data_IF_634380309945
#
_entry.id   IF_634380309945
#
_cell.length_a   1.000
_cell.length_b   1.000
_cell.length_c   1.000
_cell.angle_alpha   90.00
_cell.angle_beta   90.00
_cell.angle_gamma   90.00
#
_symmetry.space_group_name_H-M   'P 1'
#
loop_
_entity.id
_entity.type
_entity.pdbx_description
1 polymer ?
#
# COMPACT_ATOMS: atom_id res chain seq x y z
N UNK A 1 -12.37 -15.27 -18.81
CA UNK A 1 -13.21 -15.58 -17.90
C UNK A 1 -13.45 -14.02 -17.56
N UNK A 2 -15.16 -14.21 -16.54
CA UNK A 2 -15.96 -12.62 -16.74
C UNK A 2 -14.79 -11.90 -15.99
N UNK A 3 -14.68 -10.74 -16.42
CA UNK A 3 -14.20 -10.29 -15.46
C UNK A 3 -15.34 -10.08 -13.91
N UNK A 4 -14.64 -9.49 -12.48
CA UNK A 4 -15.30 -9.26 -11.36
C UNK A 4 -15.92 -8.03 -11.57
N UNK A 5 -15.02 -7.13 -11.87
CA UNK A 5 -15.60 -5.16 -11.39
C UNK A 5 -14.50 -5.37 -13.02
N UNK A 6 -15.25 -3.88 -13.42
CA UNK A 6 -14.70 -2.90 -14.26
C UNK A 6 -14.06 -1.82 -13.60
N UNK A 7 -12.68 -2.11 -14.01
CA UNK A 7 -11.72 -1.11 -13.69
C UNK A 7 -10.92 -0.33 -15.03
N UNK A 8 -11.60 -0.49 -16.66
CA UNK A 8 -11.00 0.03 -17.32
C UNK A 8 -10.75 1.20 -17.35
N UNK A 9 -9.70 1.61 -17.69
CA UNK A 9 -8.77 3.08 -17.84
C UNK A 9 -9.03 3.23 -16.27
N UNK A 10 -9.17 2.78 -14.95
CA UNK A 10 -9.04 3.62 -14.07
C UNK A 10 -7.50 3.39 -13.30
N UNK A 11 -6.93 4.09 -12.80
CA UNK A 11 -5.78 4.44 -11.85
C UNK A 11 -5.69 4.18 -10.74
N UNK A 12 -5.21 2.80 -9.93
CA UNK A 12 -5.05 2.81 -8.68
C UNK A 12 -3.65 2.79 -8.42
N UNK A 13 -3.73 3.20 -7.04
CA UNK A 13 -2.47 3.24 -6.31
C UNK A 13 -2.82 2.39 -5.31
N UNK A 14 -1.49 1.35 -5.09
CA UNK A 14 -0.97 0.60 -3.99
C UNK A 14 0.08 1.05 -3.75
N UNK A 15 -0.32 1.26 -1.98
CA UNK A 15 0.95 1.69 -0.93
C UNK A 15 1.57 0.30 -0.30
N UNK A 16 2.69 -0.27 -0.62
CA UNK A 16 3.57 -1.24 0.09
C UNK A 16 3.49 -2.31 -1.68
N UNK A 17 2.72 -1.91 -2.97
CA UNK A 17 2.61 -2.63 -3.63
C UNK A 17 3.81 -3.99 -4.26
N UNK A 18 5.01 -3.62 -3.75
CA UNK A 18 6.09 -4.24 -4.62
C UNK A 18 5.78 -5.64 -3.46
N UNK A 19 4.69 -5.49 -2.18
CA UNK A 19 5.04 -6.62 -1.15
C UNK A 19 3.91 -8.12 -1.38
N UNK A 20 3.93 -8.92 -0.54
CA UNK A 20 3.48 -10.18 -0.92
C UNK A 20 1.81 -9.93 -1.05
N UNK A 21 1.51 -9.39 -0.56
CA UNK A 21 -0.38 -9.11 -0.63
C UNK A 21 -0.01 -7.90 -1.72
N UNK A 22 0.35 -6.62 -1.82
CA UNK A 22 0.10 -5.96 -2.94
C UNK A 22 0.19 -5.96 -4.11
N UNK A 23 1.44 -6.95 -4.33
CA UNK A 23 1.53 -7.62 -5.61
C UNK A 23 0.34 -8.31 -6.52
N UNK A 24 -0.34 -8.63 -5.07
CA UNK A 24 -1.61 -9.57 -5.58
C UNK A 24 -2.97 -8.28 -5.83
N UNK A 25 -2.86 -7.49 -5.65
CA UNK A 25 -3.78 -6.55 -5.69
C UNK A 25 -2.96 -5.72 -7.33
N UNK A 26 -2.15 -5.61 -7.24
CA UNK A 26 -1.30 -5.12 -8.51
C UNK A 26 -2.01 -5.77 -9.98
N UNK A 27 -1.81 -7.05 -10.26
CA UNK A 27 -2.01 -7.92 -10.48
C UNK A 27 -3.45 -8.26 -11.06
N UNK A 28 -4.53 -8.13 -10.06
CA UNK A 28 -5.87 -7.88 -9.82
C UNK A 28 -6.49 -6.40 -10.37
N UNK A 29 -5.88 -5.47 -10.42
CA UNK A 29 -6.05 -4.19 -11.23
C UNK A 29 -5.93 -4.35 -12.60
N UNK A 30 -4.69 -4.62 -12.83
CA UNK A 30 -4.36 -4.99 -14.23
C UNK A 30 -5.40 -5.67 -15.11
N UNK A 31 -5.52 -7.09 -14.65
CA UNK A 31 -6.53 -8.34 -15.09
C UNK A 31 -7.85 -7.94 -15.16
N UNK A 32 -8.26 -6.38 -14.17
CA UNK A 32 -9.71 -5.94 -14.98
C UNK A 32 -9.62 -4.91 -15.66
N UNK A 33 -8.34 -4.56 -16.58
CA UNK A 33 -8.13 -3.65 -16.76
C UNK A 33 -8.01 -2.54 -16.81
N UNK A 34 -7.72 -2.41 -15.23
CA UNK A 34 -6.88 -0.99 -14.86
C UNK A 34 -5.76 -0.70 -14.99
N UNK A 35 -4.83 0.61 -14.24
CA UNK A 35 -3.68 1.09 -14.76
C UNK A 35 -3.21 0.82 -12.99
N UNK A 36 -2.25 0.05 -12.45
CA UNK A 36 -1.68 -0.34 -11.07
C UNK A 36 -0.81 0.41 -10.92
N UNK A 37 -0.37 1.40 -10.27
CA UNK A 37 0.45 2.47 -9.25
C UNK A 37 1.26 1.78 -8.44
N UNK A 38 2.15 0.93 -8.46
CA UNK A 38 2.81 0.11 -7.48
C UNK A 38 3.81 1.83 -6.70
N UNK A 39 3.36 1.83 -5.18
CA UNK A 39 3.84 2.70 -4.56
C UNK A 39 4.54 2.17 -3.14
N UNK A 40 6.25 2.06 -3.32
CA UNK A 40 6.25 1.51 -2.44
C UNK A 40 8.29 1.94 -1.99
N UNK A 41 8.46 2.20 -0.43
CA UNK A 41 9.58 2.96 -0.59
C UNK A 41 10.77 2.03 -0.72
N UNK A 42 10.93 0.97 -0.95
CA UNK A 42 11.78 0.39 -1.76
C UNK A 42 11.94 0.27 -3.41
N UNK A 43 12.94 1.64 -4.36
CA UNK A 43 13.05 1.85 -5.43
C UNK A 43 13.57 0.51 -5.83
N UNK A 44 14.35 -0.09 -5.52
CA UNK A 44 14.93 -0.97 -5.93
C UNK A 44 14.11 -2.66 -6.63
N UNK A 45 13.32 -3.30 -4.99
CA UNK A 45 12.09 -3.66 -5.06
C UNK A 45 10.61 -3.49 -6.35
N UNK A 46 10.71 -2.19 -5.90
CA UNK A 46 9.76 -1.60 -6.77
C UNK A 46 9.98 -1.56 -8.06
N UNK A 47 10.49 -1.89 -8.90
CA UNK A 47 11.06 -0.96 -10.04
C UNK A 47 11.16 -2.94 -10.58
N UNK A 48 12.15 -4.14 -10.03
CA UNK A 48 12.13 -5.63 -10.36
C UNK A 48 10.69 -6.14 -10.44
N UNK A 49 9.40 -5.88 -9.24
CA UNK A 49 7.96 -6.34 -9.17
C UNK A 49 7.41 -5.34 -10.14
N UNK A 50 7.59 -4.45 -10.20
CA UNK A 50 7.04 -3.62 -11.79
C UNK A 50 7.19 -4.71 -13.27
N UNK A 51 8.56 -4.49 -13.50
CA UNK A 51 9.48 -5.70 -14.92
C UNK A 51 8.58 -6.45 -14.68
N UNK A 52 8.59 -7.75 -13.13
CA UNK A 52 8.22 -9.15 -13.42
C UNK A 52 6.66 -9.49 -13.64
N UNK A 53 5.68 -8.08 -13.47
CA UNK A 53 4.29 -8.67 -13.66
C UNK A 53 4.09 -7.98 -15.00
N UNK A 54 4.93 -6.65 -15.17
CA UNK A 54 5.04 -6.50 -16.70
C UNK A 54 5.14 -7.45 -17.60
N UNK A 55 6.21 -8.36 -17.51
CA UNK A 55 6.34 -9.77 -18.53
C UNK A 55 5.49 -10.43 -18.21
N UNK A 56 4.74 -10.79 -17.07
CA UNK A 56 3.97 -12.01 -16.67
C UNK A 56 2.64 -11.48 -17.37
N UNK A 57 1.98 -10.94 -17.54
CA UNK A 57 0.63 -10.07 -17.78
C UNK A 57 0.86 -9.67 -19.19
N UNK A 58 1.88 -9.70 -19.74
CA UNK A 58 2.62 -8.81 -20.93
C UNK A 58 1.46 -7.28 -20.97
N UNK A 59 1.96 -6.47 -20.48
CA UNK A 59 1.11 -5.56 -20.21
C UNK A 59 2.06 -4.26 -19.57
N UNK A 60 1.63 -3.10 -20.39
CA UNK A 60 2.12 -1.55 -19.84
C UNK A 60 1.09 -0.70 -19.09
N UNK A 61 0.02 -1.45 -18.80
CA UNK A 61 -0.54 -0.94 -17.27
C UNK A 61 -0.26 -0.59 -15.92
N UNK A 62 1.14 -0.77 -16.04
CA UNK A 62 1.82 -0.54 -14.78
C UNK A 62 2.99 0.77 -14.37
N UNK A 63 2.90 0.77 -13.48
CA UNK A 63 4.13 1.90 -13.11
C UNK A 63 4.69 1.65 -11.61
N UNK A 64 5.95 2.37 -11.39
CA UNK A 64 6.34 2.09 -9.92
C UNK A 64 6.22 3.86 -9.21
N UNK A 65 6.67 4.45 -8.27
CA UNK A 65 6.73 5.48 -7.70
C UNK A 65 7.20 4.81 -6.33
N UNK A 66 8.51 5.77 -5.46
CA UNK A 66 9.23 5.70 -4.59
C UNK A 66 8.45 6.47 -3.69
N UNK A 67 7.28 5.82 -2.98
CA UNK A 67 6.66 6.59 -2.13
C UNK A 67 6.34 6.11 -0.31
N UNK A 68 7.02 7.57 0.42
CA UNK A 68 6.75 6.77 1.64
C UNK A 68 5.43 7.66 2.11
N UNK A 69 4.64 6.80 3.35
CA UNK A 69 3.50 7.30 3.30
C UNK A 69 3.37 7.90 4.40
N UNK A 70 4.55 8.24 5.33
CA UNK A 70 4.92 9.06 6.25
C UNK A 70 5.22 10.64 5.75
N UNK A 71 5.82 10.36 5.03
CA UNK A 71 6.07 12.16 4.15
C UNK A 71 5.31 12.58 3.50
N UNK A 72 4.32 13.72 3.76
CA UNK A 72 3.63 14.74 3.29
C UNK A 72 4.36 15.34 1.93
N UNK A 73 5.10 15.49 1.98
CA UNK A 73 5.56 15.88 0.80
C UNK A 73 6.15 15.16 -0.22
N UNK A 74 6.80 13.80 -0.20
CA UNK A 74 6.45 12.63 -1.32
C UNK A 74 5.52 12.00 -1.70
N UNK A 75 3.99 12.33 -0.33
CA UNK A 75 3.13 12.31 -1.25
C UNK A 75 2.28 13.29 -2.16
N UNK A 76 2.51 14.80 -1.63
CA UNK A 76 2.42 15.78 -2.50
C UNK A 76 3.02 15.54 -4.03
N UNK A 77 4.46 15.39 -3.83
CA UNK A 77 5.12 15.10 -5.07
C UNK A 77 4.44 14.11 -6.25
N UNK A 78 4.32 13.14 -5.89
CA UNK A 78 3.69 11.66 -6.26
C UNK A 78 2.49 11.91 -6.79
N UNK A 79 1.92 12.41 -5.86
CA UNK A 79 0.17 12.82 -6.73
C UNK A 79 0.54 13.88 -7.88
N UNK A 80 1.00 14.86 -7.73
CA UNK A 80 1.20 16.16 -9.00
C UNK A 80 1.90 15.33 -9.79
N UNK A 81 2.78 13.91 -9.63
CA UNK A 81 3.49 13.60 -10.90
C UNK A 81 2.31 12.86 -12.21
N UNK A 82 1.74 12.05 -10.65
CA UNK A 82 0.48 10.89 -11.24
C UNK A 82 -0.99 11.73 -12.01
N UNK A 83 -1.01 13.10 -11.44
CA UNK A 83 -1.97 13.69 -12.04
C UNK A 83 -1.79 14.28 -13.53
N UNK A 84 -0.24 14.98 -13.50
CA UNK A 84 0.13 15.43 -15.12
C UNK A 84 0.45 14.22 -15.92
N UNK A 85 0.60 13.26 -15.27
CA UNK A 85 0.76 11.82 -16.20
C UNK A 85 -0.68 11.13 -16.43
N UNK A 86 -1.24 10.53 -16.20
CA UNK A 86 -2.55 10.47 -15.96
C UNK A 86 -4.37 11.31 -16.08
N UNK A 87 -3.78 12.53 -15.67
CA UNK A 87 -4.95 13.22 -15.52
C UNK A 87 -5.92 12.86 -14.67
N UNK A 88 -6.25 11.78 -13.96
CA UNK A 88 -6.92 11.04 -12.48
C UNK A 88 -6.21 10.02 -11.62
N UNK A 89 -6.77 10.14 -10.79
CA UNK A 89 -6.82 9.08 -9.89
C UNK A 89 -7.82 8.35 -9.31
N UNK A 90 -8.04 7.13 -9.55
CA UNK A 90 -9.43 6.59 -8.86
C UNK A 90 -9.65 6.09 -7.54
N UNK A 91 -8.44 5.03 -7.43
CA UNK A 91 -8.24 5.02 -5.91
C UNK A 91 -7.24 4.42 -5.16
N UNK A 92 -6.86 4.79 -3.84
CA UNK A 92 -5.91 4.62 -2.95
C UNK A 92 -6.23 3.19 -2.59
N UNK A 93 -5.43 2.87 -2.27
CA UNK A 93 -5.34 0.99 -1.63
C UNK A 93 -4.11 1.00 -0.50
N UNK A 94 -4.99 1.36 0.59
CA UNK A 94 -3.71 1.25 1.78
C UNK A 94 -3.46 -0.22 2.14
N UNK A 95 -2.64 -0.35 2.11
CA UNK A 95 -1.80 -2.12 2.09
C UNK A 95 -0.31 -1.41 2.52
N UNK A 96 0.43 -0.10 2.53
CA UNK A 96 1.62 -0.46 3.20
C UNK A 96 1.80 -1.30 4.88
N UNK A 97 2.54 -1.90 5.09
CA UNK A 97 3.15 -1.88 6.42
C UNK A 97 4.35 -1.51 6.98
N UNK A 98 4.96 -0.18 7.41
CA UNK A 98 6.29 -0.03 7.57
C UNK A 98 5.90 -0.16 8.89
N UNK A 99 7.30 -0.59 9.09
CA UNK A 99 7.14 -1.14 11.00
C UNK A 99 9.40 -0.99 11.15
N UNK A 100 8.99 -0.91 12.77
CA UNK A 100 10.31 -0.27 13.28
C UNK A 100 11.63 -1.62 13.67
N UNK A 101 12.45 -1.41 13.43
CA UNK A 101 13.56 -2.79 13.76
C UNK A 101 13.12 -3.75 14.71
N UNK A 102 12.35 -3.21 16.27
CA UNK A 102 12.24 -3.83 17.21
C UNK A 102 10.96 -4.48 17.01
N UNK A 103 10.28 -4.27 15.68
CA UNK A 103 8.69 -5.08 15.77
C UNK A 103 8.57 -6.21 15.66
N UNK A 104 7.82 -6.95 16.66
CA UNK A 104 7.36 -8.11 16.12
C UNK A 104 7.91 -8.83 18.03
N UNK A 105 8.52 -7.75 18.97
CA UNK A 105 8.74 -8.64 19.94
C UNK A 105 7.78 -9.21 20.77
N UNK A 106 7.39 -10.09 22.06
CA UNK A 106 6.67 -10.42 23.01
C UNK A 106 6.30 -9.03 23.48
N UNK A 107 4.68 -9.47 24.32
CA UNK A 107 3.79 -8.52 24.69
C UNK A 107 5.14 -7.85 25.77
N UNK A 108 5.15 -8.45 26.72
CA UNK A 108 6.09 -7.93 27.74
C UNK A 108 7.10 -7.29 27.43
N UNK A 109 7.59 -7.52 26.34
CA UNK A 109 8.97 -6.85 26.08
C UNK A 109 8.79 -5.79 24.76
N UNK A 110 7.98 -5.01 24.57
CA UNK A 110 7.86 -4.46 24.25
C UNK A 110 7.63 -2.74 24.91
N UNK A 111 8.58 -1.76 24.29
CA UNK A 111 8.73 -0.83 24.65
C UNK A 111 7.89 0.55 24.25
N UNK A 112 7.60 1.49 25.11
CA UNK A 112 6.56 2.53 24.75
C UNK A 112 6.97 3.51 23.58
N UNK A 113 8.21 3.12 23.38
CA UNK A 113 8.89 4.05 22.43
C UNK A 113 8.56 3.39 20.81
N UNK A 114 8.72 1.83 21.03
CA UNK A 114 8.44 0.95 20.03
C UNK A 114 7.23 1.05 19.69
N UNK A 115 6.01 0.92 20.23
CA UNK A 115 4.33 1.23 20.24
C UNK A 115 4.30 2.36 19.57
N UNK A 116 4.66 3.74 20.21
CA UNK A 116 4.29 4.80 19.60
C UNK A 116 4.58 4.70 18.12
N UNK A 117 6.08 5.25 18.18
CA UNK A 117 7.16 4.62 16.87
C UNK A 117 5.94 3.56 15.95
N UNK A 118 5.90 2.43 15.94
CA UNK A 118 4.81 1.79 14.99
C UNK A 118 3.49 2.35 14.57
N UNK A 119 2.56 2.87 15.77
CA UNK A 119 1.51 3.53 15.24
C UNK A 119 1.54 4.41 14.42
N UNK A 120 2.57 4.92 15.16
CA UNK A 120 2.56 6.42 13.79
C UNK A 120 3.15 6.09 12.47
N UNK A 121 4.34 4.44 12.05
CA UNK A 121 4.27 5.02 10.83
C UNK A 121 3.10 4.05 10.12
N UNK A 122 2.16 3.31 10.81
CA UNK A 122 1.01 2.47 10.30
C UNK A 122 -0.43 3.67 10.22
N UNK A 123 -0.94 3.47 11.18
CA UNK A 123 -1.69 4.56 11.27
C UNK A 123 -1.42 5.94 11.08
N UNK A 124 -0.53 6.28 11.30
CA UNK A 124 -0.14 7.73 10.75
C UNK A 124 0.08 8.02 9.14
N UNK A 125 0.84 6.63 8.80
CA UNK A 125 0.83 7.00 7.64
C UNK A 125 -0.21 6.48 6.55
N UNK A 126 -1.08 5.96 7.08
CA UNK A 126 -2.39 5.36 6.63
C UNK A 126 -3.09 6.98 6.95
N UNK A 127 -3.12 7.55 7.99
CA UNK A 127 -4.03 8.91 8.43
C UNK A 127 -3.01 9.88 6.94
N UNK A 128 -2.37 10.12 6.75
CA UNK A 128 -1.17 11.29 6.04
C UNK A 128 -1.98 10.96 4.66
N UNK A 129 -1.82 9.25 3.82
CA UNK A 129 -1.98 9.29 3.05
C UNK A 129 -3.09 9.74 2.93
N UNK A 130 -4.46 8.72 3.49
CA UNK A 130 -5.96 9.14 3.41
C UNK A 130 -6.21 10.57 3.45
N UNK A 131 -5.79 11.36 3.67
CA UNK A 131 -5.73 13.16 4.19
C UNK A 131 -5.23 13.55 2.49
N UNK A 132 -3.96 12.86 2.30
CA UNK A 132 -3.50 14.05 0.61
C UNK A 132 -4.58 13.32 -0.38
N UNK A 133 -4.94 11.98 -0.52
CA UNK A 133 -5.43 11.92 -1.58
C UNK A 133 -7.03 12.05 -1.19
N UNK A 134 -7.21 12.53 -0.33
CA UNK A 134 -8.79 12.76 0.09
C UNK A 134 -9.14 14.23 -0.57
N UNK A 135 -8.03 14.97 -0.33
CA UNK A 135 -7.69 16.45 -0.86
C UNK A 135 -8.21 16.20 -2.24
N UNK A 136 -6.87 15.70 -3.08
CA UNK A 136 -7.00 15.29 -4.47
C UNK A 136 -8.55 14.68 -5.37
N UNK A 137 -8.92 13.98 -4.84
CA UNK A 137 -10.43 13.39 -4.67
C UNK A 137 -11.49 14.35 -4.59
N UNK A 138 -11.05 15.13 -4.05
CA UNK A 138 -12.51 16.62 -3.70
C UNK A 138 -12.34 17.62 -4.88
N UNK A 139 -10.65 17.83 -5.34
CA UNK A 139 -10.42 18.88 -6.12
C UNK A 139 -11.08 17.81 -7.56
N UNK A 140 -10.63 16.30 -7.73
CA UNK A 140 -11.63 15.70 -8.79
C UNK A 140 -12.98 15.45 -9.24
N UNK A 141 -12.96 15.47 -8.15
CA UNK A 141 -15.18 15.30 -7.95
C UNK A 141 -15.33 13.78 -7.59
N UNK A 142 -14.45 12.77 -7.44
CA UNK A 142 -14.66 11.70 -7.19
C UNK A 142 -13.08 10.54 -6.52
N UNK A 143 -13.24 9.66 -6.04
CA UNK A 143 -12.02 8.96 -5.47
C UNK A 143 -12.97 7.66 -4.62
N UNK A 144 -11.84 6.97 -4.65
CA UNK A 144 -11.89 5.73 -3.35
C UNK A 144 -10.86 5.57 -2.75
N UNK A 145 -11.28 4.91 -1.19
CA UNK A 145 -9.80 4.68 -0.12
C UNK A 145 -10.27 3.50 0.15
N UNK A 146 -9.36 2.37 -0.01
CA UNK A 146 -9.94 1.13 0.75
C UNK A 146 -8.62 0.98 1.30
N UNK A 147 -8.72 0.63 2.91
CA UNK A 147 -7.69 0.71 3.97
C UNK A 147 -7.96 -1.39 4.33
N UNK A 148 -6.84 -1.50 3.96
CA UNK A 148 -6.24 -2.68 4.95
C UNK A 148 -6.12 -3.11 5.92
N UNK A 149 -6.89 -3.81 6.44
CA UNK A 149 -7.14 -3.86 8.12
C UNK A 149 -6.58 -5.30 8.16
N UNK A 150 -7.05 -5.89 9.73
CA UNK A 150 -6.35 -7.01 9.69
C UNK A 150 -7.69 -7.80 11.13
N UNK A 151 -7.90 -8.84 10.90
CA UNK A 151 -8.50 -9.61 12.02
C UNK A 151 -8.39 -9.44 13.55
N UNK A 152 -7.16 -8.95 13.63
CA UNK A 152 -6.22 -8.46 14.87
C UNK A 152 -6.59 -7.25 15.96
N UNK A 153 -7.36 -6.69 14.47
CA UNK A 153 -7.92 -5.21 14.87
C UNK A 153 -9.09 -5.97 16.00
N UNK A 154 -9.70 -6.81 15.97
CA UNK A 154 -10.66 -7.52 16.83
C UNK A 154 -10.46 -8.55 17.81
N UNK A 155 -10.01 -9.22 17.84
CA UNK A 155 -9.02 -10.59 18.54
C UNK A 155 -7.90 -10.27 18.34
N UNK A 156 -7.18 -10.64 20.08
CA UNK A 156 -6.60 -10.82 20.16
C UNK A 156 -5.11 -12.15 19.28
N UNK A 157 -4.11 -11.50 19.07
CA UNK A 157 -3.21 -12.46 18.39
C UNK A 157 -2.81 -13.91 19.26
N UNK A 158 -3.06 -15.12 18.68
CA UNK A 158 -2.18 -16.26 19.45
C UNK A 158 -0.71 -16.25 18.94
N UNK A 159 0.37 -16.17 20.18
CA UNK A 159 1.43 -15.76 20.08
C UNK A 159 2.02 -17.68 19.81
N UNK A 160 1.56 -18.45 20.35
CA UNK A 160 1.88 -19.85 19.85
C UNK A 160 1.69 -19.93 18.61
N UNK A 161 1.24 -19.67 17.56
CA UNK A 161 1.04 -19.78 16.25
C UNK A 161 1.96 -19.11 15.22
N UNK A 162 2.56 -18.39 15.92
CA UNK A 162 3.93 -17.43 15.29
C UNK A 162 5.62 -18.30 15.95
N UNK A 163 5.36 -19.03 16.82
CA UNK A 163 6.42 -20.11 17.46
C UNK A 163 7.53 -20.91 16.24
N UNK A 164 8.65 -20.44 16.70
CA UNK A 164 9.94 -21.20 15.61
C UNK A 164 9.84 -20.58 13.84
N UNK A 165 8.60 -19.77 13.89
CA UNK A 165 8.46 -18.82 12.81
C UNK A 165 9.40 -17.65 12.45
N UNK A 166 9.96 -16.91 11.00
CA UNK A 166 10.76 -15.77 11.17
C UNK A 166 8.91 -14.93 10.59
N UNK A 167 7.91 -15.25 10.86
CA UNK A 167 6.76 -14.41 10.86
C UNK A 167 6.82 -13.58 12.44
N UNK A 168 6.64 -11.92 12.53
CA UNK A 168 6.80 -11.38 13.59
C UNK A 168 5.49 -11.21 13.69
N UNK A 169 4.97 -11.00 15.31
CA UNK A 169 3.84 -10.74 15.61
C UNK A 169 3.00 -9.65 15.12
N UNK A 170 2.18 -9.55 15.34
CA UNK A 170 1.60 -7.87 14.67
C UNK A 170 1.48 -7.49 16.28
N UNK A 171 1.73 -5.78 16.75
CA UNK A 171 1.93 -5.17 18.00
C UNK A 171 0.32 -4.04 17.86
#
# INVERSE_FOLDING_TARGET
MKLLSDLNKKVIVITGGAGLIGKEFVKAVIENGGIAIIADINEQIGEEVKENISKELNTSNIDFIKLDITSKESLNKYLNYLDKKYKRIDALVNNAYPRNKNYGKHFFDVEYEDFIQNLGLNLGGYFTASQQFSQYFKSQGHGNIINISSIYGVVAPKFEVYENTSMTMPV
#
